data_IF_569920720847
#
_entry.id   IF_569920720847
#
_cell.length_a   1.000
_cell.length_b   1.000
_cell.length_c   1.000
_cell.angle_alpha   90.00
_cell.angle_beta   90.00
_cell.angle_gamma   90.00
#
_symmetry.space_group_name_H-M   'P 1'
#
loop_
_entity.id
_entity.type
_entity.pdbx_description
1 polymer ?
#
# COMPACT_ATOMS: atom_id res chain seq x y z
N UNK A 1 -10.95 22.54 -9.35
CA UNK A 1 -10.62 21.51 -8.55
C UNK A 1 -9.39 21.77 -7.71
N UNK A 2 -9.54 22.09 -6.69
CA UNK A 2 -8.35 23.21 -5.69
C UNK A 2 -8.01 21.83 -5.03
N UNK A 3 -7.73 20.33 -5.36
CA UNK A 3 -8.15 19.32 -4.45
C UNK A 3 -6.18 18.54 -3.95
N UNK A 4 -5.88 19.15 -3.22
CA UNK A 4 -4.55 19.12 -2.03
C UNK A 4 -3.29 19.67 -2.88
N UNK A 5 -3.31 20.96 -2.53
CA UNK A 5 -2.08 21.53 -2.51
C UNK A 5 -1.30 21.69 -1.32
N UNK A 6 -1.26 20.74 -0.83
CA UNK A 6 0.08 20.37 0.30
C UNK A 6 0.34 19.40 -0.05
N UNK A 7 1.94 19.24 -0.37
CA UNK A 7 2.59 18.03 -0.72
C UNK A 7 2.46 17.65 0.84
N UNK A 8 2.16 17.66 1.68
CA UNK A 8 2.54 17.36 3.29
C UNK A 8 1.64 16.70 3.72
N UNK A 9 0.09 16.91 3.27
CA UNK A 9 -1.34 16.67 3.68
C UNK A 9 -1.15 14.94 3.09
N UNK A 10 -0.98 14.89 1.66
CA UNK A 10 -0.59 13.86 1.18
C UNK A 10 0.18 13.03 1.74
N UNK A 11 1.68 13.49 2.16
CA UNK A 11 2.49 12.54 3.27
C UNK A 11 1.40 12.35 4.42
N UNK A 12 1.09 12.42 5.23
CA UNK A 12 0.11 12.93 6.06
C UNK A 12 -0.87 11.38 5.90
N UNK A 13 -1.26 11.60 4.88
CA UNK A 13 -2.52 10.43 4.36
C UNK A 13 -1.89 9.20 4.15
N UNK A 14 -0.66 8.72 3.51
CA UNK A 14 0.12 7.60 3.38
C UNK A 14 0.77 7.58 4.48
N UNK A 15 1.21 8.29 5.83
CA UNK A 15 1.58 7.48 7.08
C UNK A 15 0.09 7.15 7.61
N UNK A 16 -0.92 7.78 7.85
CA UNK A 16 -2.26 7.22 8.24
C UNK A 16 -2.71 5.72 7.85
N UNK A 17 -1.93 5.63 5.88
CA UNK A 17 -2.95 4.24 5.49
C UNK A 17 -1.34 3.36 6.02
N UNK A 18 -0.69 3.55 6.24
CA UNK A 18 0.50 2.88 6.68
C UNK A 18 0.13 2.31 7.51
N UNK A 19 -0.29 2.68 8.81
CA UNK A 19 -0.87 2.90 10.18
C UNK A 19 -1.94 1.87 10.12
N UNK A 20 -2.85 1.97 9.30
CA UNK A 20 -3.86 1.26 9.18
C UNK A 20 -3.61 0.06 8.23
N UNK A 21 -2.57 -0.37 7.14
CA UNK A 21 -2.40 -1.80 7.03
C UNK A 21 -1.65 -2.23 8.22
N UNK A 22 -1.26 -1.83 9.20
CA UNK A 22 -0.22 -2.69 10.17
C UNK A 22 -1.42 -3.20 10.98
N UNK A 23 -2.52 -2.32 11.27
CA UNK A 23 -3.62 -2.23 12.11
C UNK A 23 -4.53 -3.93 11.33
N UNK A 24 -4.68 -3.91 9.83
CA UNK A 24 -5.57 -4.81 9.09
C UNK A 24 -4.61 -5.90 8.87
N UNK A 25 -3.36 -5.77 9.25
CA UNK A 25 -2.38 -7.26 8.82
C UNK A 25 -2.82 -8.02 10.62
N UNK A 26 -2.42 -7.18 11.76
CA UNK A 26 -2.67 -7.90 13.23
C UNK A 26 -4.27 -8.35 12.85
N UNK A 27 -5.00 -7.81 12.50
CA UNK A 27 -6.15 -8.64 12.83
C UNK A 27 -6.17 -9.80 11.87
N UNK A 28 -6.02 -9.65 10.61
CA UNK A 28 -5.63 -11.21 9.75
C UNK A 28 -4.96 -12.22 10.58
N UNK A 29 -4.33 -11.89 11.00
CA UNK A 29 -3.55 -13.32 11.73
C UNK A 29 -4.41 -14.05 12.40
N UNK A 30 -5.51 -13.35 13.04
CA UNK A 30 -6.32 -14.20 14.12
C UNK A 30 -7.62 -15.24 13.04
N UNK A 31 -7.30 -15.04 11.66
CA UNK A 31 -8.51 -14.84 10.71
C UNK A 31 -8.20 -16.00 10.05
N UNK A 32 -6.63 -16.12 9.84
CA UNK A 32 -6.08 -16.76 9.06
C UNK A 32 -4.36 -17.05 9.54
N UNK A 33 -4.00 -18.21 10.10
CA UNK A 33 -3.09 -17.42 10.71
C UNK A 33 -1.42 -18.04 9.96
N UNK A 34 -1.41 -18.86 8.54
CA UNK A 34 -0.90 -18.37 7.43
C UNK A 34 -0.54 -17.35 6.94
N UNK A 35 -1.66 -16.71 6.31
CA UNK A 35 -1.53 -16.04 5.22
C UNK A 35 -1.74 -14.65 5.87
N UNK A 36 -2.88 -14.50 7.32
CA UNK A 36 -2.13 -13.21 7.80
C UNK A 36 -0.85 -12.91 8.25
N UNK A 37 0.10 -14.28 8.51
CA UNK A 37 1.23 -13.77 9.00
C UNK A 37 1.80 -13.28 7.72
N UNK A 38 1.73 -13.43 6.74
CA UNK A 38 2.62 -12.77 5.61
C UNK A 38 2.22 -11.97 4.80
N UNK A 39 0.60 -11.71 5.06
CA UNK A 39 0.34 -10.32 4.77
C UNK A 39 0.61 -9.48 6.17
N UNK A 40 0.62 -9.57 7.51
CA UNK A 40 1.26 -8.67 8.39
C UNK A 40 3.21 -8.44 8.16
N UNK A 41 3.20 -9.20 8.14
CA UNK A 41 5.24 -8.76 7.34
C UNK A 41 5.41 -8.54 6.03
N UNK A 42 4.56 -8.33 5.04
CA UNK A 42 4.30 -7.42 3.68
C UNK A 42 4.22 -6.42 3.96
N UNK A 43 2.93 -6.20 5.13
CA UNK A 43 2.61 -4.76 5.33
C UNK A 43 3.47 -4.31 5.78
N UNK A 44 3.96 -4.39 6.83
CA UNK A 44 5.44 -4.35 7.16
C UNK A 44 6.90 -3.67 6.17
N UNK A 45 7.14 -4.06 5.67
CA UNK A 45 7.77 -3.97 4.22
C UNK A 45 7.66 -2.58 3.72
N UNK A 46 6.89 -3.38 3.00
CA UNK A 46 5.12 -2.01 2.97
C UNK A 46 5.03 -0.55 2.99
N UNK A 47 4.76 -0.38 4.50
CA UNK A 47 4.33 0.45 5.39
C UNK A 47 5.99 1.02 5.18
N UNK A 48 6.97 0.50 5.51
CA UNK A 48 7.81 1.18 5.61
C UNK A 48 8.61 1.87 4.22
N UNK A 49 8.42 1.05 3.18
CA UNK A 49 8.79 1.76 2.11
C UNK A 49 7.69 3.03 1.59
N UNK A 50 6.40 2.90 1.80
CA UNK A 50 5.24 3.71 2.05
C UNK A 50 5.88 5.54 2.36
N UNK A 51 6.19 4.91 4.12
CA UNK A 51 6.54 6.04 4.77
C UNK A 51 7.73 6.39 4.46
N UNK A 52 8.83 5.85 4.22
CA UNK A 52 9.84 6.19 3.45
C UNK A 52 9.97 7.28 2.60
N UNK A 53 9.09 6.26 1.35
CA UNK A 53 8.51 7.54 -0.07
C UNK A 53 8.07 8.25 -0.02
N UNK A 54 7.76 9.03 1.29
CA UNK A 54 6.27 9.86 1.38
C UNK A 54 7.81 10.99 2.09
N UNK A 55 8.28 10.51 3.37
CA UNK A 55 9.41 11.64 3.85
C UNK A 55 10.42 11.81 2.69
N UNK A 56 10.83 11.45 1.82
CA UNK A 56 12.06 11.31 0.81
C UNK A 56 11.49 12.11 -0.42
N UNK A 57 10.10 11.98 -1.05
CA UNK A 57 9.19 12.04 -1.77
C UNK A 57 10.05 11.65 -2.96
N UNK A 58 10.74 10.19 -2.85
CA UNK A 58 11.15 9.41 -3.50
C UNK A 58 10.15 8.61 -4.56
N UNK A 59 10.30 8.87 -5.73
CA UNK A 59 9.38 8.60 -6.64
C UNK A 59 9.47 6.58 -6.76
N UNK A 60 11.02 6.29 -6.81
CA UNK A 60 11.04 4.80 -6.80
C UNK A 60 10.50 4.13 -5.07
N UNK A 61 10.67 4.28 -4.30
CA UNK A 61 10.09 4.08 -2.72
C UNK A 61 8.47 3.96 -3.24
N UNK A 62 8.06 5.13 -3.72
CA UNK A 62 6.58 5.09 -4.14
C UNK A 62 6.18 3.45 -4.77
N UNK A 63 7.14 3.57 -5.84
CA UNK A 63 6.78 2.86 -6.88
C UNK A 63 6.57 1.27 -6.12
N UNK A 64 7.94 0.97 -5.56
CA UNK A 64 7.56 -0.48 -4.43
C UNK A 64 6.87 -0.47 -3.52
N UNK A 65 6.02 0.86 -2.73
CA UNK A 65 4.78 0.42 -2.07
C UNK A 65 3.87 0.24 -3.33
N UNK A 66 3.73 0.92 -4.43
CA UNK A 66 2.70 0.61 -4.90
C UNK A 66 2.46 -1.12 -5.53
N UNK A 67 3.69 -1.25 -6.14
CA UNK A 67 3.97 -2.70 -6.41
C UNK A 67 3.64 -4.07 -5.41
N UNK A 68 4.59 -3.59 -4.11
CA UNK A 68 3.77 -4.19 -3.05
C UNK A 68 2.65 -4.41 -2.61
N UNK A 69 1.92 -3.42 -3.01
CA UNK A 69 0.39 -3.39 -2.40
C UNK A 69 -0.52 -4.10 -3.29
N UNK A 70 -0.03 -3.97 -4.84
CA UNK A 70 -0.90 -4.81 -5.99
C UNK A 70 -0.67 -5.85 -5.98
N UNK A 71 0.81 -6.51 -5.45
CA UNK A 71 1.06 -8.16 -4.95
C UNK A 71 0.45 -8.76 -3.87
N UNK A 72 0.17 -7.96 -2.71
CA UNK A 72 -0.39 -8.32 -1.60
C UNK A 72 -1.66 -8.33 -1.67
N UNK A 73 -2.72 -7.73 -2.45
CA UNK A 73 -3.61 -7.80 -3.18
C UNK A 73 -4.51 -9.10 -3.40
N UNK A 74 -3.65 -9.63 -4.04
CA UNK A 74 -4.02 -10.88 -4.65
C UNK A 74 -4.28 -11.60 -3.78
N UNK A 75 -3.50 -11.87 -1.97
CA UNK A 75 -3.69 -12.86 -1.39
C UNK A 75 -5.57 -12.47 -0.85
N UNK A 76 -5.66 -11.15 -0.35
CA UNK A 76 -7.10 -11.31 0.38
C UNK A 76 -8.01 -11.71 -0.97
N UNK A 77 -8.06 -11.57 -2.36
CA UNK A 77 -8.79 -12.02 -3.38
C UNK A 77 -9.06 -13.56 -3.34
N UNK A 78 -8.02 -14.07 -3.27
CA UNK A 78 -7.46 -15.64 -3.09
C UNK A 78 -8.74 -15.92 -1.89
N UNK A 79 -8.36 -15.70 -0.55
CA UNK A 79 -8.87 -15.13 0.71
C UNK A 79 -10.71 -15.17 0.60
N UNK A 80 -11.01 -14.33 -0.06
CA UNK A 80 -12.26 -13.80 -0.65
C UNK A 80 -12.76 -15.38 -1.25
N UNK A 81 -12.58 -15.28 -2.62
CA UNK A 81 -12.99 -17.02 -3.21
C UNK A 81 -13.01 -17.71 -2.79
N UNK A 82 -12.38 -18.71 -1.49
CA UNK A 82 -12.18 -19.56 -1.18
C UNK A 82 -13.63 -19.57 0.38
N UNK A 83 -13.45 -18.26 0.72
CA UNK A 83 -14.62 -18.69 1.56
C UNK A 83 -15.52 -18.00 1.30
N UNK A 84 -15.97 -17.68 0.13
CA UNK A 84 -17.75 -17.91 0.08
C UNK A 84 -17.86 -19.03 -0.98
N UNK A 85 -16.95 -19.83 -1.92
CA UNK A 85 -17.45 -21.05 -2.06
C UNK A 85 -17.24 -22.07 -0.79
N UNK A 86 -16.45 -21.87 0.12
CA UNK A 86 -16.87 -22.99 1.19
C UNK A 86 -17.99 -22.78 2.30
N UNK A 87 -17.79 -21.11 2.77
CA UNK A 87 -18.32 -20.80 3.92
C UNK A 87 -19.59 -19.65 4.05
N UNK A 88 -19.77 -19.14 2.63
CA UNK A 88 -20.63 -17.94 1.89
C UNK A 88 -20.57 -16.27 2.99
N UNK A 89 -21.37 -16.05 3.23
CA UNK A 89 -20.83 -14.93 3.82
C UNK A 89 -20.71 -14.72 5.25
N UNK A 90 -19.60 -14.31 5.41
CA UNK A 90 -18.87 -13.97 6.75
C UNK A 90 -18.51 -12.72 7.04
N UNK A 91 -17.87 -12.67 8.61
CA UNK A 91 -17.44 -11.51 8.89
C UNK A 91 -16.46 -10.93 8.50
N UNK A 92 -15.38 -12.41 8.56
CA UNK A 92 -13.69 -12.09 7.75
C UNK A 92 -13.52 -11.70 6.19
N UNK A 93 -14.92 -11.70 5.14
CA UNK A 93 -15.02 -11.09 3.62
C UNK A 93 -15.24 -9.74 4.10
N UNK A 94 -15.44 -9.24 4.90
CA UNK A 94 -16.01 -7.53 5.38
C UNK A 94 -14.55 -7.34 6.00
N UNK A 95 -13.30 -8.04 6.62
CA UNK A 95 -12.37 -7.54 6.68
C UNK A 95 -11.33 -7.71 5.64
N UNK A 96 -11.46 -8.55 4.69
CA UNK A 96 -10.86 -8.80 3.11
C UNK A 96 -11.01 -7.68 2.10
N UNK A 97 -12.56 -7.53 1.98
CA UNK A 97 -12.57 -6.33 1.19
C UNK A 97 -11.85 -5.31 1.69
N UNK A 98 -12.66 -4.57 3.23
CA UNK A 98 -12.08 -3.15 3.43
C UNK A 98 -10.36 -3.23 3.28
N UNK A 99 -9.27 -4.61 3.36
CA UNK A 99 -7.48 -4.40 3.22
C UNK A 99 -7.54 -4.15 1.55
N UNK A 100 -8.41 -4.54 0.47
CA UNK A 100 -8.53 -4.27 -0.41
C UNK A 100 -8.75 -3.36 -0.79
N UNK A 101 -9.71 -2.30 -0.13
CA UNK A 101 -10.29 -0.63 -0.37
C UNK A 101 -8.95 0.01 -0.09
N UNK A 102 -8.01 -0.58 1.40
CA UNK A 102 -7.07 0.36 1.99
C UNK A 102 -5.91 0.08 1.14
N UNK A 103 -5.76 -1.35 0.38
CA UNK A 103 -4.69 -1.14 -0.47
C UNK A 103 -4.82 -0.27 -1.88
N UNK A 104 -6.06 -0.02 -2.16
CA UNK A 104 -6.50 0.41 -3.37
C UNK A 104 -5.94 2.12 -3.17
N UNK A 105 -6.61 2.38 -2.10
CA UNK A 105 -6.06 3.82 -1.38
C UNK A 105 -4.76 4.41 -1.67
N UNK A 106 -4.35 3.30 -0.95
CA UNK A 106 -2.52 3.79 -1.08
C UNK A 106 -1.76 3.55 -2.34
N UNK A 107 -2.37 2.37 -3.00
CA UNK A 107 -2.04 2.61 -4.73
C UNK A 107 -1.98 4.09 -4.81
N UNK A 108 -3.32 4.45 -4.73
CA UNK A 108 -3.97 6.00 -5.44
C UNK A 108 -2.99 6.82 -5.00
N UNK A 109 -2.98 7.22 -3.80
CA UNK A 109 -2.71 8.15 -2.94
C UNK A 109 -1.00 8.49 -3.22
N UNK A 110 -0.43 7.25 -3.57
CA UNK A 110 0.95 6.45 -3.54
C UNK A 110 1.21 7.17 -5.74
N UNK A 111 0.59 7.02 -6.12
CA UNK A 111 0.19 7.41 -7.74
C UNK A 111 0.23 8.82 -7.71
N UNK A 112 -0.86 9.71 -6.91
CA UNK A 112 -0.70 11.31 -6.86
C UNK A 112 0.26 11.80 -6.87
N UNK A 113 1.00 11.33 -5.23
CA UNK A 113 2.16 11.75 -4.86
C UNK A 113 3.23 11.94 -5.72
N UNK A 114 3.13 11.21 -6.52
CA UNK A 114 4.73 10.41 -7.82
C UNK A 114 4.25 11.78 -8.89
N UNK A 115 3.21 12.02 -8.87
CA UNK A 115 2.90 13.50 -10.06
C UNK A 115 2.07 12.38 -11.43
N UNK A 116 1.86 11.68 -11.55
CA UNK A 116 0.54 11.16 -12.11
C UNK A 116 1.51 10.04 -13.21
N UNK A 117 2.88 10.01 -13.08
CA UNK A 117 3.05 8.69 -14.19
C UNK A 117 3.76 7.52 -13.30
N UNK A 118 3.53 6.53 -14.58
CA UNK A 118 3.80 4.94 -14.39
C UNK A 118 4.85 4.67 -14.51
N UNK A 119 5.50 5.26 -15.41
CA UNK A 119 7.31 5.30 -16.07
C UNK A 119 8.52 5.67 -14.60
N UNK A 120 8.70 4.62 -14.34
CA UNK A 120 9.98 4.64 -13.48
C UNK A 120 11.07 5.64 -14.56
N UNK A 121 10.74 7.27 -14.03
CA UNK A 121 12.40 7.78 -14.40
C UNK A 121 12.67 7.59 -13.99
N UNK A 122 14.14 7.37 -14.24
CA UNK A 122 14.98 7.10 -13.41
C UNK A 122 15.02 8.97 -13.70
N UNK A 123 15.33 9.49 -12.46
CA UNK A 123 16.04 11.02 -12.58
C UNK A 123 17.56 10.59 -12.68
N UNK A 124 17.65 10.67 -13.87
CA UNK A 124 19.56 10.82 -14.64
C UNK A 124 19.37 12.44 -14.39
N UNK A 125 19.92 12.82 -14.11
CA UNK A 125 21.01 13.84 -14.31
C UNK A 125 21.16 15.41 -13.14
N UNK A 126 22.32 15.14 -12.60
CA UNK A 126 22.43 16.38 -11.49
C UNK A 126 24.06 15.89 -10.78
N UNK A 127 24.66 15.17 -11.47
CA UNK A 127 26.17 15.84 -10.94
C UNK A 127 27.58 15.04 -11.21
N UNK A 128 27.50 14.89 -12.78
CA UNK A 128 28.77 15.25 -13.74
C UNK A 128 29.18 17.34 -13.49
N UNK A 129 29.19 17.41 -12.59
CA UNK A 129 30.06 18.75 -12.68
C UNK A 129 30.62 19.64 -10.90
N UNK A 130 31.32 18.78 -10.62
CA UNK A 130 32.73 19.78 -10.04
C UNK A 130 33.32 18.52 -9.12
N UNK A 131 34.33 18.31 -9.85
CA UNK A 131 35.77 18.24 -9.33
C UNK A 131 36.53 18.28 -10.88
#
# INVERSE_FOLDING_TARGET
MAWFEGAEIKARIIYFICVLLLVLGVLSIFTTPIIGFILLFGNVIIAVCGAAGAKFNSPRLLWYFMAGLAILCVLPIISIIYTVIKDGFTFWLIVNILTIVVYGAGIFLAFVLRGRSFRLNSAETGNFQKL
#
